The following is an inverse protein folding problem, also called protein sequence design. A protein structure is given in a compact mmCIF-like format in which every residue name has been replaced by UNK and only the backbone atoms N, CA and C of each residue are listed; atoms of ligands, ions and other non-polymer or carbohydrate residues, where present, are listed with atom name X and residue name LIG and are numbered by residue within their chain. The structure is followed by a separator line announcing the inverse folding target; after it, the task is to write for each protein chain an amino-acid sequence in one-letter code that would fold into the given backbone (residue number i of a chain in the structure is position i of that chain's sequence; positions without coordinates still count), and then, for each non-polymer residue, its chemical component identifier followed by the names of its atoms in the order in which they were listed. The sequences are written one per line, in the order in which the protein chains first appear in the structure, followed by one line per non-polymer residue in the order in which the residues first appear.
data_IF_198054353611
#
_entry.id   IF_198054353611
#
_cell.length_a   1.000
_cell.length_b   1.000
_cell.length_c   1.000
_cell.angle_alpha   90.00
_cell.angle_beta   90.00
_cell.angle_gamma   90.00
#
_symmetry.space_group_name_H-M   'P 1'
#
loop_
_entity.id
_entity.type
_entity.pdbx_description
1 polymer ?
#
# COMPACT_ATOMS: atom_id res chain seq x y z
N UNK A 1 29.91 2.21 5.86
CA UNK A 1 29.66 3.62 7.53
C UNK A 1 28.71 4.02 7.68
N UNK A 2 28.21 3.85 8.68
CA UNK A 2 26.85 4.49 9.09
C UNK A 2 27.18 5.76 9.46
N UNK A 3 26.55 6.79 8.36
CA UNK A 3 27.00 8.47 8.32
C UNK A 3 26.74 8.60 9.47
N UNK A 4 27.34 9.60 10.42
CA UNK A 4 27.51 10.35 11.59
C UNK A 4 25.81 10.92 11.94
N UNK A 5 25.31 11.57 10.51
CA UNK A 5 23.96 12.00 10.73
C UNK A 5 22.78 11.01 10.81
N UNK A 6 22.90 9.36 10.37
CA UNK A 6 21.95 8.85 10.67
C UNK A 6 21.79 8.22 11.92
N UNK A 7 22.69 8.65 12.91
CA UNK A 7 22.74 8.26 14.58
C UNK A 7 22.17 9.59 14.98
N UNK A 8 22.16 10.99 14.81
CA UNK A 8 21.52 11.88 14.78
C UNK A 8 20.28 12.11 14.47
N UNK A 9 20.05 11.15 13.33
CA UNK A 9 18.70 10.88 12.92
C UNK A 9 17.73 9.95 13.66
N UNK A 10 17.97 8.52 14.24
CA UNK A 10 17.82 8.02 14.83
C UNK A 10 17.55 8.38 16.90
N UNK A 11 18.46 9.12 17.18
CA UNK A 11 18.17 9.77 18.48
C UNK A 11 17.04 10.61 18.52
N UNK A 12 16.16 11.28 17.69
CA UNK A 12 15.41 11.99 17.82
C UNK A 12 14.37 11.47 16.99
N UNK A 13 14.35 10.39 16.74
CA UNK A 13 13.30 9.32 16.08
C UNK A 13 13.29 7.92 16.52
N UNK A 14 13.49 7.85 18.39
CA UNK A 14 13.23 6.95 18.80
C UNK A 14 11.93 5.83 18.83
N UNK A 15 11.18 6.60 18.27
CA UNK A 15 9.72 5.92 18.25
C UNK A 15 9.28 5.88 16.97
N UNK A 16 10.19 5.49 15.68
CA UNK A 16 10.36 5.70 14.33
C UNK A 16 10.37 4.23 13.94
N UNK A 17 9.53 3.59 13.36
CA UNK A 17 9.47 2.17 12.57
C UNK A 17 11.39 2.70 11.47
N UNK A 18 11.58 1.70 11.84
CA UNK A 18 13.12 1.04 10.72
C UNK A 18 13.12 1.98 9.25
N UNK A 19 11.93 1.22 8.78
CA UNK A 19 10.96 1.30 7.54
C UNK A 19 11.11 3.35 7.34
N UNK A 20 10.45 3.89 8.14
CA UNK A 20 10.60 5.33 8.14
C UNK A 20 11.78 5.93 8.18
N UNK A 21 12.78 5.52 9.11
CA UNK A 21 13.99 6.34 9.08
C UNK A 21 14.38 5.96 8.20
N UNK A 22 14.65 4.78 7.23
CA UNK A 22 15.17 4.87 5.99
C UNK A 22 14.89 5.28 5.05
N UNK A 23 12.88 5.98 4.67
CA UNK A 23 12.83 6.94 4.16
C UNK A 23 13.18 8.13 3.90
N UNK A 24 13.15 8.78 5.82
CA UNK A 24 13.38 10.10 5.97
C UNK A 24 15.30 10.23 5.62
N UNK A 25 16.16 9.18 5.91
CA UNK A 25 17.39 9.57 5.63
C UNK A 25 17.63 9.52 4.55
N UNK A 26 16.90 8.69 3.20
CA UNK A 26 16.85 8.49 2.01
C UNK A 26 16.70 9.87 1.45
N UNK A 27 15.62 10.40 1.84
CA UNK A 27 15.04 12.27 1.41
C UNK A 27 15.61 13.18 2.26
N UNK A 28 15.94 13.20 2.75
CA UNK A 28 17.34 13.99 3.57
C UNK A 28 18.41 14.13 2.63
N UNK A 29 19.32 12.90 2.43
CA UNK A 29 20.47 12.86 1.06
C UNK A 29 20.12 12.92 0.09
N UNK A 30 18.39 12.92 -0.57
CA UNK A 30 18.42 13.60 -1.78
C UNK A 30 18.58 14.94 -1.63
N UNK A 31 17.89 16.02 -0.76
CA UNK A 31 17.59 16.89 -0.25
C UNK A 31 19.30 17.49 -0.04
N UNK A 32 20.20 16.69 0.36
CA UNK A 32 21.55 17.34 0.27
C UNK A 32 22.52 17.15 -1.13
N UNK A 33 22.03 16.01 -1.75
CA UNK A 33 21.97 16.25 -3.38
C UNK A 33 21.76 17.43 -3.94
N UNK A 34 20.44 17.88 -4.26
CA UNK A 34 19.70 19.15 -4.43
C UNK A 34 20.56 20.08 -4.08
N UNK A 35 21.41 20.45 -2.66
CA UNK A 35 22.05 21.33 -1.87
C UNK A 35 24.00 20.97 -2.98
N UNK A 36 23.86 20.29 -3.86
CA UNK A 36 25.02 19.92 -4.47
C UNK A 36 26.39 19.99 -3.34
N UNK A 37 25.96 19.01 -2.32
CA UNK A 37 26.26 18.17 -1.14
C UNK A 37 26.31 16.68 -1.56
N UNK A 38 28.01 16.24 -1.53
CA UNK A 38 28.26 14.68 -1.37
C UNK A 38 27.67 14.03 -0.33
N UNK A 39 27.53 14.61 1.09
CA UNK A 39 27.03 13.66 2.19
C UNK A 39 26.45 15.24 2.75
N UNK A 40 25.73 14.09 3.67
CA UNK A 40 24.66 15.05 4.62
C UNK A 40 25.27 15.66 6.03
N UNK A 41 25.62 17.00 5.87
CA UNK A 41 26.48 16.98 7.14
C UNK A 41 26.00 17.56 8.26
N UNK A 42 26.99 17.08 9.56
CA UNK A 42 26.37 17.16 10.82
C UNK A 42 25.90 18.27 11.29
N UNK A 43 25.92 19.56 10.79
CA UNK A 43 25.56 20.47 11.25
C UNK A 43 24.30 20.75 10.36
N UNK A 44 23.67 22.26 10.70
CA UNK A 44 22.13 22.69 10.39
C UNK A 44 22.81 23.81 8.91
N UNK A 45 23.80 24.08 9.20
CA UNK A 45 24.27 25.54 8.03
C UNK A 45 24.09 25.06 7.00
N UNK A 46 23.55 24.04 6.37
CA UNK A 46 23.45 23.65 4.55
C UNK A 46 22.44 23.84 4.16
N UNK A 47 21.47 23.73 5.35
CA UNK A 47 19.45 24.15 5.22
C UNK A 47 19.26 25.89 5.01
N UNK A 48 20.06 26.56 3.80
CA UNK A 48 19.85 27.86 3.94
C UNK A 48 18.82 28.51 2.96
N UNK A 49 18.34 29.71 3.11
CA UNK A 49 17.55 30.15 2.65
C UNK A 49 17.28 29.73 1.29
N UNK A 50 18.42 30.22 0.01
CA UNK A 50 18.56 30.17 -0.88
C UNK A 50 18.03 28.27 -1.77
N UNK A 51 18.58 27.64 -0.47
CA UNK A 51 18.17 26.23 -1.02
C UNK A 51 16.37 26.02 -0.56
N UNK A 52 15.97 26.33 0.19
CA UNK A 52 14.48 26.34 0.76
C UNK A 52 14.05 26.91 -0.64
N UNK A 53 14.53 28.57 -1.25
CA UNK A 53 13.48 28.77 -2.59
C UNK A 53 13.55 27.86 -3.84
N UNK A 54 14.86 27.36 -3.90
CA UNK A 54 14.62 26.44 -4.98
C UNK A 54 13.55 25.18 -4.56
N UNK A 55 13.94 24.67 -3.28
CA UNK A 55 12.63 23.59 -2.97
C UNK A 55 11.44 23.93 -3.11
N UNK A 56 11.06 25.42 -3.46
CA UNK A 56 9.65 25.97 -3.17
C UNK A 56 9.60 25.83 -4.94
N UNK A 57 10.47 26.24 -5.49
CA UNK A 57 10.01 26.04 -7.08
C UNK A 57 10.10 24.73 -7.47
N UNK A 58 10.32 23.41 -6.83
CA UNK A 58 10.10 22.27 -7.57
C UNK A 58 8.36 22.14 -7.95
N UNK A 59 8.15 21.01 -8.16
CA UNK A 59 6.65 20.40 -8.63
C UNK A 59 6.13 20.14 -7.26
N UNK A 60 5.10 20.12 -7.09
CA UNK A 60 4.23 20.09 -5.37
C UNK A 60 4.89 19.12 -4.88
N UNK A 61 4.88 17.65 -5.69
CA UNK A 61 4.83 16.53 -4.68
C UNK A 61 6.94 16.48 -4.37
N UNK A 62 7.43 17.23 -5.05
CA UNK A 62 8.86 17.48 -4.54
C UNK A 62 8.88 18.61 -3.26
N UNK A 63 8.21 19.45 -3.67
CA UNK A 63 8.32 20.52 -3.02
C UNK A 63 8.13 19.46 -1.46
N UNK A 64 6.60 19.00 -1.23
CA UNK A 64 6.58 18.50 -0.18
C UNK A 64 7.31 17.65 0.45
N UNK A 65 7.97 17.17 -0.48
CA UNK A 65 9.35 15.83 -0.13
C UNK A 65 9.78 16.55 0.49
N UNK A 66 10.54 17.48 -0.17
CA UNK A 66 11.81 18.03 0.62
C UNK A 66 12.16 19.45 1.68
N UNK A 67 10.48 20.04 1.84
CA UNK A 67 10.45 20.40 2.67
C UNK A 67 10.17 19.52 4.09
N UNK A 68 9.57 18.52 4.40
CA UNK A 68 9.32 17.67 4.69
C UNK A 68 10.82 17.12 5.52
N UNK A 69 11.78 17.47 4.41
CA UNK A 69 13.01 16.89 4.91
C UNK A 69 13.78 17.15 5.54
N UNK A 70 13.58 19.03 5.13
CA UNK A 70 14.44 19.80 5.68
C UNK A 70 13.90 19.84 7.19
N UNK A 71 12.64 20.09 7.42
CA UNK A 71 12.61 19.93 8.85
C UNK A 71 12.63 18.92 9.38
N UNK A 72 12.64 17.46 9.10
CA UNK A 72 13.24 16.04 9.62
C UNK A 72 14.80 16.18 9.76
N UNK A 73 15.71 16.82 9.11
CA UNK A 73 17.48 17.30 9.23
C UNK A 73 17.27 18.06 10.43
N UNK A 74 16.32 19.83 10.50
CA UNK A 74 16.45 20.68 11.79
C UNK A 74 15.96 19.82 12.86
N UNK A 75 15.14 19.14 13.07
CA UNK A 75 15.06 17.83 14.18
C UNK A 75 16.12 17.46 14.77
N UNK A 76 16.82 16.49 13.76
CA UNK A 76 17.91 15.89 13.89
C UNK A 76 19.05 16.90 14.63
N UNK A 77 19.35 18.02 14.16
CA UNK A 77 20.11 19.01 14.80
C UNK A 77 19.92 19.20 16.15
N UNK A 78 18.77 19.25 16.21
CA UNK A 78 17.65 20.41 17.66
C UNK A 78 17.54 21.60 17.45
N UNK A 79 17.15 21.61 15.82
CA UNK A 79 16.98 22.65 15.59
C UNK A 79 15.67 22.63 15.18
N UNK A 80 15.01 24.69 15.40
CA UNK A 80 14.14 24.49 14.37
C UNK A 80 14.34 25.88 13.81
N UNK A 81 13.55 26.26 12.44
CA UNK A 81 13.28 27.30 11.56
C UNK A 81 11.78 27.17 10.89
N UNK A 82 12.01 28.03 11.25
CA UNK A 82 9.71 28.55 10.89
C UNK A 82 9.95 28.66 9.42
N UNK A 83 10.67 29.22 9.03
CA UNK A 83 10.24 28.98 6.97
C UNK A 83 10.66 28.19 6.97
N UNK A 84 11.20 26.63 7.10
CA UNK A 84 11.08 25.52 6.60
C UNK A 84 9.90 24.51 7.36
N UNK A 85 9.30 24.96 8.47
CA UNK A 85 8.17 24.40 8.93
C UNK A 85 6.89 24.78 8.34
N UNK A 86 7.04 27.01 8.20
CA UNK A 86 6.25 27.10 6.96
C UNK A 86 5.77 26.70 5.81
N UNK A 87 7.24 26.19 5.02
CA UNK A 87 7.30 25.60 3.48
C UNK A 87 6.19 24.06 3.40
N UNK A 88 6.81 23.39 4.65
CA UNK A 88 5.98 22.05 5.06
C UNK A 88 4.54 21.94 5.25
N UNK A 89 4.10 23.26 6.29
CA UNK A 89 2.98 23.29 6.18
C UNK A 89 2.09 23.46 4.64
N UNK A 90 2.27 24.84 3.93
CA UNK A 90 2.35 24.85 2.81
C UNK A 90 2.02 23.95 1.95
N UNK A 91 3.18 23.44 1.31
CA UNK A 91 3.18 22.17 0.25
C UNK A 91 2.59 20.70 0.79
N UNK A 92 2.29 20.74 2.16
CA UNK A 92 1.05 19.93 2.69
C UNK A 92 -0.10 20.17 2.65
N UNK A 93 -0.80 21.48 2.34
CA UNK A 93 -2.12 21.94 2.87
C UNK A 93 -2.57 22.13 0.88
N UNK A 94 -1.69 22.43 0.18
CA UNK A 94 -1.53 22.34 -1.21
C UNK A 94 -1.71 21.08 -1.77
N UNK A 95 -0.92 20.01 -1.36
CA UNK A 95 -1.30 18.72 -1.75
C UNK A 95 -2.05 18.23 -1.46
N UNK A 96 -3.08 18.61 -0.04
CA UNK A 96 -3.96 18.01 0.41
C UNK A 96 -5.75 18.73 -0.42
N UNK A 97 -5.49 19.53 -0.32
CA UNK A 97 -6.11 20.33 -1.68
C UNK A 97 -6.58 19.74 -3.15
N UNK A 98 -5.42 19.88 -3.19
CA UNK A 98 -5.23 19.21 -4.69
C UNK A 98 -5.99 17.33 -4.82
N UNK A 99 -5.29 16.71 -3.66
CA UNK A 99 -6.24 15.03 -3.34
C UNK A 99 -7.81 15.16 -3.24
N UNK A 100 -7.98 16.50 -2.40
CA UNK A 100 -9.67 16.48 -1.90
C UNK A 100 -10.52 17.09 -3.12
N UNK A 101 -9.84 17.64 -4.57
CA UNK A 101 -10.67 18.12 -5.53
C UNK A 101 -11.19 16.20 -6.30
N UNK A 102 -10.28 15.06 -6.38
CA UNK A 102 -10.57 14.05 -6.64
C UNK A 102 -10.05 14.17 -8.22
N UNK A 103 -9.48 14.82 -8.44
CA UNK A 103 -8.67 15.30 -9.65
C UNK A 103 -7.51 13.93 -9.46
N UNK A 104 -7.91 12.89 -10.75
CA UNK A 104 -6.55 11.82 -10.63
C UNK A 104 -5.14 12.40 -11.22
N UNK A 105 -4.20 12.05 -10.55
CA UNK A 105 -2.64 12.02 -10.71
C UNK A 105 -2.24 11.75 -12.45
N UNK A 106 -1.64 12.22 -13.21
CA UNK A 106 -1.00 11.26 -14.42
C UNK A 106 -1.08 9.98 -14.42
N UNK A 107 -0.24 9.61 -13.15
CA UNK A 107 0.22 7.78 -12.83
C UNK A 107 -1.77 7.45 -13.04
N UNK A 108 -2.92 7.78 -11.83
CA UNK A 108 -4.07 7.40 -12.06
C UNK A 108 -4.59 7.28 -12.54
N UNK A 109 -4.52 8.07 -13.83
CA UNK A 109 -5.04 8.58 -15.28
C UNK A 109 -4.31 7.05 -16.10
N UNK A 110 -3.33 6.88 -15.99
CA UNK A 110 -2.69 5.97 -16.81
C UNK A 110 -2.90 4.58 -16.65
N UNK A 111 -2.85 4.65 -15.41
CA UNK A 111 -3.50 3.41 -14.81
C UNK A 111 -4.79 2.87 -14.43
N UNK A 112 -5.56 3.91 -14.95
CA UNK A 112 -7.16 3.89 -14.55
C UNK A 112 -8.03 2.90 -15.60
N UNK A 113 -8.25 1.24 -14.93
CA UNK A 113 -8.85 0.41 -16.01
C UNK A 113 -10.12 1.30 -16.04
N UNK A 114 -10.51 0.59 -17.85
CA UNK A 114 -11.64 0.50 -18.49
C UNK A 114 -12.93 0.03 -17.33
N UNK A 115 -13.83 0.44 -17.38
CA UNK A 115 -14.91 0.11 -15.98
C UNK A 115 -14.38 -0.06 -14.63
N UNK A 116 -13.73 0.85 -13.73
CA UNK A 116 -13.18 1.25 -13.15
C UNK A 116 -13.00 -0.37 -11.92
N UNK A 117 -13.35 0.17 -10.93
CA UNK A 117 -12.82 -1.26 -9.90
C UNK A 117 -13.63 -2.36 -9.96
N UNK A 118 -15.04 -2.30 -11.03
CA UNK A 118 -15.38 -3.50 -11.47
C UNK A 118 -15.01 -4.46 -12.63
N UNK A 119 -14.07 -4.02 -13.08
CA UNK A 119 -12.82 -4.66 -14.09
C UNK A 119 -11.91 -5.54 -13.19
N UNK A 120 -11.92 -5.43 -12.03
CA UNK A 120 -11.32 -6.47 -11.21
C UNK A 120 -12.20 -7.73 -10.67
N UNK A 121 -13.25 -7.44 -11.01
CA UNK A 121 -14.44 -8.50 -10.38
C UNK A 121 -14.53 -9.11 -11.77
N UNK A 122 -14.59 -8.45 -13.23
CA UNK A 122 -14.34 -9.06 -13.97
C UNK A 122 -13.03 -9.74 -14.45
N UNK A 123 -11.88 -9.31 -14.54
CA UNK A 123 -10.61 -10.22 -14.26
C UNK A 123 -10.85 -11.54 -12.99
N UNK A 124 -11.13 -11.15 -12.03
CA UNK A 124 -11.14 -12.58 -11.14
C UNK A 124 -12.29 -13.81 -12.09
N UNK A 125 -13.22 -13.42 -11.98
CA UNK A 125 -14.11 -14.12 -13.24
C UNK A 125 -13.56 -15.14 -14.34
N UNK A 126 -12.77 -13.72 -14.93
CA UNK A 126 -11.83 -14.66 -16.00
C UNK A 126 -11.08 -15.33 -15.44
N UNK A 127 -10.32 -15.26 -14.26
CA UNK A 127 -8.67 -16.34 -13.84
C UNK A 127 -9.89 -17.58 -13.00
N UNK A 128 -10.89 -17.32 -12.36
CA UNK A 128 -11.86 -17.96 -12.04
C UNK A 128 -12.23 -19.32 -13.13
N UNK A 129 -12.43 -19.18 -14.31
CA UNK A 129 -12.47 -20.47 -15.50
C UNK A 129 -11.08 -21.15 -15.89
N UNK A 130 -10.32 -20.24 -15.46
CA UNK A 130 -8.72 -20.67 -15.86
C UNK A 130 -8.28 -21.83 -14.78
N UNK A 131 -9.12 -21.89 -13.38
CA UNK A 131 -8.68 -22.62 -12.27
C UNK A 131 -9.80 -23.56 -11.67
N UNK A 132 -10.81 -23.02 -12.33
CA UNK A 132 -12.24 -24.32 -11.91
C UNK A 132 -11.85 -25.26 -11.63
N UNK A 133 -11.16 -26.20 -12.75
CA UNK A 133 -11.08 -27.15 -12.62
C UNK A 133 -9.96 -27.97 -11.41
N UNK A 134 -9.32 -27.10 -11.32
CA UNK A 134 -8.29 -27.68 -9.67
C UNK A 134 -9.59 -27.36 -8.37
N UNK A 135 -10.41 -27.13 -8.55
CA UNK A 135 -11.08 -27.21 -7.47
C UNK A 135 -11.68 -29.21 -6.97
N UNK A 136 -11.56 -29.88 -7.84
CA UNK A 136 -11.91 -30.81 -8.27
C UNK A 136 -10.98 -32.07 -8.33
N UNK A 137 -9.59 -30.75 -7.63
CA UNK A 137 -8.37 -32.04 -8.04
C UNK A 137 -7.85 -32.31 -6.73
N UNK A 138 -7.93 -33.41 -6.61
CA UNK A 138 -7.10 -34.18 -5.42
C UNK A 138 -5.81 -33.97 -4.88
N UNK A 139 -5.22 -33.60 -5.52
CA UNK A 139 -3.43 -33.10 -5.15
C UNK A 139 -2.98 -32.39 -6.48
N UNK A 140 -2.47 -31.10 -6.03
CA UNK A 140 -2.26 -30.11 -6.79
C UNK A 140 -0.87 -29.91 -6.85
N UNK A 141 -0.20 -29.66 -8.05
CA UNK A 141 1.48 -29.51 -8.26
C UNK A 141 1.25 -27.77 -7.63
N UNK A 142 2.65 -27.44 -7.24
CA UNK A 142 3.07 -26.32 -7.21
C UNK A 142 2.54 -25.18 -8.43
N UNK A 143 2.47 -25.75 -9.26
CA UNK A 143 2.50 -24.53 -10.32
C UNK A 143 0.90 -24.55 -10.38
N UNK A 144 0.00 -25.31 -10.05
CA UNK A 144 -1.43 -25.36 -10.05
C UNK A 144 -2.14 -24.48 -9.18
N UNK A 145 -1.23 -25.11 -7.76
CA UNK A 145 -1.55 -24.05 -6.46
C UNK A 145 -0.87 -22.80 -6.59
N UNK A 146 -0.37 -22.31 -7.85
CA UNK A 146 0.34 -20.63 -7.66
C UNK A 146 -0.65 -20.20 -8.95
N UNK A 147 -1.15 -20.81 -9.53
CA UNK A 147 -2.23 -20.37 -10.23
C UNK A 147 -3.69 -20.16 -9.54
N UNK A 148 -4.42 -21.13 -8.89
CA UNK A 148 -5.08 -20.85 -7.84
C UNK A 148 -4.78 -20.04 -7.06
N UNK A 149 -3.57 -19.20 -6.39
CA UNK A 149 -3.63 -18.39 -5.74
C UNK A 149 -3.28 -17.02 -6.00
N UNK A 150 -3.12 -17.36 -7.67
CA UNK A 150 -3.45 -15.72 -8.66
C UNK A 150 -4.82 -15.01 -8.97
N UNK A 151 -5.26 -16.14 -8.84
CA UNK A 151 -6.92 -16.06 -9.09
C UNK A 151 -7.55 -15.77 -7.49
N UNK A 152 -6.80 -16.05 -6.64
CA UNK A 152 -7.32 -15.81 -5.07
C UNK A 152 -7.02 -14.68 -4.73
N UNK A 153 -5.83 -14.25 -5.24
CA UNK A 153 -5.15 -12.63 -4.72
C UNK A 153 -6.10 -11.54 -5.58
N UNK A 154 -6.50 -11.90 -6.64
CA UNK A 154 -7.14 -10.88 -7.41
C UNK A 154 -8.59 -10.51 -6.72
N UNK A 155 -9.48 -11.77 -6.71
CA UNK A 155 -10.94 -12.13 -6.04
C UNK A 155 -10.71 -11.61 -4.99
N UNK A 156 -9.81 -11.54 -3.77
CA UNK A 156 -9.81 -10.81 -2.73
C UNK A 156 -9.93 -9.78 -2.53
N UNK A 157 -8.93 -8.75 -3.71
CA UNK A 157 -8.52 -7.31 -4.09
C UNK A 157 -10.04 -6.80 -4.65
N UNK A 158 -11.03 -7.61 -5.43
CA UNK A 158 -11.64 -7.13 -6.43
C UNK A 158 -12.88 -7.40 -4.97
N UNK A 159 -13.15 -7.50 -3.88
CA UNK A 159 -14.29 -7.32 -2.90
C UNK A 159 -13.54 -6.83 -1.51
N UNK A 160 -12.41 -7.00 -1.43
CA UNK A 160 -11.51 -6.26 -0.08
C UNK A 160 -10.56 -5.33 -0.73
N UNK A 161 -10.65 -4.09 -0.58
CA UNK A 161 -9.71 -2.99 -1.12
C UNK A 161 -8.67 -2.82 0.15
N UNK A 162 -8.14 -3.64 1.02
CA UNK A 162 -7.01 -3.34 2.27
C UNK A 162 -5.78 -3.18 1.41
N UNK A 163 -4.83 -2.59 2.46
CA UNK A 163 -3.25 -2.47 2.04
C UNK A 163 -2.94 -3.82 1.83
N UNK A 164 -1.33 -4.39 2.07
CA UNK A 164 -1.04 -5.27 1.31
C UNK A 164 -0.56 -6.36 2.55
N UNK A 165 -1.23 -6.11 3.31
CA UNK A 165 -1.97 -6.92 4.55
C UNK A 165 -2.01 -8.89 4.94
N UNK A 166 -2.65 -8.85 3.49
CA UNK A 166 -2.91 -10.18 3.14
C UNK A 166 -1.64 -11.05 3.01
N UNK A 167 -0.49 -10.60 2.74
CA UNK A 167 0.60 -11.08 2.72
C UNK A 167 1.01 -11.81 3.99
N UNK A 168 0.39 -11.38 5.48
CA UNK A 168 1.05 -11.67 6.72
C UNK A 168 -0.20 -12.28 7.75
N UNK A 169 -1.06 -12.93 6.91
CA UNK A 169 -2.20 -13.35 7.79
C UNK A 169 -1.97 -15.07 7.63
N UNK A 170 -2.03 -15.36 8.93
CA UNK A 170 -1.60 -16.50 9.46
C UNK A 170 -2.86 -17.50 9.54
N UNK A 171 -3.08 -19.08 9.22
CA UNK A 171 -3.97 -19.53 9.08
C UNK A 171 -3.83 -20.82 10.18
N UNK A 172 -2.60 -21.06 10.55
CA UNK A 172 -2.03 -22.05 11.73
C UNK A 172 -1.93 -21.54 12.63
N UNK A 173 -1.81 -21.99 13.35
CA UNK A 173 -1.14 -21.47 15.50
C UNK A 173 0.75 -21.48 15.27
N UNK A 174 0.92 -20.52 15.90
CA UNK A 174 0.13 -19.17 17.01
C UNK A 174 -0.47 -18.19 15.55
N UNK A 175 -1.44 -17.89 15.69
CA UNK A 175 -2.07 -16.95 14.64
C UNK A 175 -1.00 -15.35 14.42
N UNK A 176 -0.99 -15.25 15.63
CA UNK A 176 -0.14 -13.75 16.06
C UNK A 176 -1.46 -12.49 15.33
N UNK A 177 -0.56 -11.30 15.01
CA UNK A 177 -1.58 -10.18 15.09
C UNK A 177 -2.15 -10.37 13.86
N UNK A 178 -1.67 -10.68 12.32
CA UNK A 178 -2.76 -11.03 11.45
C UNK A 178 -2.98 -12.10 11.22
N UNK A 179 -4.53 -12.56 11.28
CA UNK A 179 -5.17 -14.31 10.84
C UNK A 179 -6.39 -14.00 10.24
N UNK A 180 -6.95 -15.61 10.00
CA UNK A 180 -8.04 -15.73 9.90
C UNK A 180 -8.70 -16.87 10.44
N UNK A 181 -10.12 -16.83 10.94
CA UNK A 181 -10.51 -17.78 11.86
C UNK A 181 -12.06 -18.24 10.57
N UNK A 182 -11.91 -19.45 10.34
CA UNK A 182 -13.75 -19.23 9.64
C UNK A 182 -13.30 -18.37 8.65
N UNK A 183 -14.37 -17.67 7.90
CA UNK A 183 -14.25 -16.42 7.06
C UNK A 183 -14.30 -14.96 7.88
N UNK A 184 -13.42 -15.13 9.00
CA UNK A 184 -13.08 -13.75 9.91
C UNK A 184 -11.89 -13.51 9.54
N UNK A 185 -11.65 -12.15 9.07
CA UNK A 185 -10.56 -11.60 8.61
C UNK A 185 -10.29 -10.97 10.01
N UNK A 186 -8.97 -10.87 10.46
CA UNK A 186 -8.38 -10.35 11.70
C UNK A 186 -6.77 -9.42 11.02
N UNK A 187 -6.91 -8.27 11.25
CA UNK A 187 -5.72 -7.68 10.94
C UNK A 187 -5.20 -6.08 12.10
N UNK A 188 -4.80 -7.05 13.14
CA UNK A 188 -4.14 -6.12 13.84
C UNK A 188 -2.83 -5.64 14.14
N UNK A 189 -2.21 -5.90 12.94
CA UNK A 189 -0.90 -5.40 12.86
C UNK A 189 -0.82 -4.73 11.33
N UNK A 190 -1.10 -3.19 10.97
CA UNK A 190 -1.13 -2.71 9.79
C UNK A 190 -0.69 -1.41 9.98
N UNK A 191 -0.47 -0.57 8.84
CA UNK A 191 0.36 0.99 9.02
C UNK A 191 -0.18 1.94 9.96
N UNK A 192 -1.84 2.07 9.84
CA UNK A 192 -2.53 2.97 10.87
C UNK A 192 -3.16 2.45 12.21
N UNK A 193 -2.53 0.81 12.21
CA UNK A 193 -3.57 -0.04 13.58
C UNK A 193 -3.50 0.89 14.88
N UNK A 194 -2.04 1.67 15.52
CA UNK A 194 -2.35 2.44 16.37
C UNK A 194 -3.11 3.44 16.67
N UNK A 195 -3.54 3.72 15.17
CA UNK A 195 -4.51 5.65 15.32
C UNK A 195 -5.61 4.64 15.04
N UNK A 196 -5.93 4.05 14.44
CA UNK A 196 -7.58 3.35 13.74
C UNK A 196 -7.63 2.30 14.73
N UNK A 197 -6.90 1.19 15.56
CA UNK A 197 -6.79 -0.10 15.80
C UNK A 197 -7.19 -0.91 15.05
N UNK A 198 -7.40 -2.61 15.28
CA UNK A 198 -7.07 -3.63 14.63
C UNK A 198 -8.67 -3.49 13.56
N UNK A 199 -8.58 -3.91 12.79
CA UNK A 199 -9.71 -4.37 11.25
C UNK A 199 -9.95 -5.63 11.67
N UNK A 200 -11.08 -6.05 11.44
CA UNK A 200 -11.85 -6.93 11.77
C UNK A 200 -13.06 -6.94 10.64
N UNK A 201 -13.19 -7.77 10.00
CA UNK A 201 -13.96 -8.02 8.60
C UNK A 201 -14.54 -9.58 8.31
N UNK A 202 -15.61 -9.77 7.97
CA UNK A 202 -16.08 -11.09 7.57
C UNK A 202 -15.61 -10.54 6.03
N UNK A 203 -15.50 -12.27 5.12
CA UNK A 203 -15.17 -12.21 4.44
C UNK A 203 -16.19 -12.39 2.96
N UNK A 204 -16.67 -11.47 1.85
CA UNK A 204 -17.76 -11.27 0.85
C UNK A 204 -17.83 -12.66 0.79
N UNK A 205 -18.88 -13.46 0.19
CA UNK A 205 -19.54 -14.69 -0.62
C UNK A 205 -18.54 -15.69 -1.00
N UNK A 206 -18.20 -14.80 -2.27
CA UNK A 206 -17.35 -15.22 -3.53
C UNK A 206 -15.73 -15.55 -2.88
N UNK A 207 -15.14 -14.86 -1.87
CA UNK A 207 -14.08 -15.21 -1.15
C UNK A 207 -14.37 -15.87 -0.63
N UNK A 208 -15.10 -16.30 0.53
CA UNK A 208 -15.12 -17.42 1.40
C UNK A 208 -15.53 -18.76 0.71
N UNK A 209 -15.65 -19.06 -0.51
CA UNK A 209 -16.51 -20.22 -1.49
C UNK A 209 -14.64 -20.48 -2.20
N UNK A 210 -13.93 -19.19 -2.48
CA UNK A 210 -13.27 -19.62 -2.67
C UNK A 210 -11.75 -20.00 -1.89
N UNK A 211 -12.10 -19.68 -0.98
CA UNK A 211 -10.96 -19.64 0.55
C UNK A 211 -11.41 -21.28 0.59
N UNK A 212 -12.58 -21.69 0.65
CA UNK A 212 -13.21 -23.18 1.22
C UNK A 212 -12.08 -23.74 -0.20
N UNK A 213 -12.12 -24.03 -1.12
CA UNK A 213 -11.19 -25.02 -2.31
C UNK A 213 -9.45 -24.28 -1.55
N UNK A 214 -9.30 -23.31 -1.53
CA UNK A 214 -7.85 -22.75 -1.41
C UNK A 214 -7.58 -23.11 -0.18
N UNK A 215 -7.90 -23.00 0.93
CA UNK A 215 -7.29 -23.09 2.39
C UNK A 215 -6.79 -24.79 2.17
N UNK A 216 -7.63 -25.81 2.33
CA UNK A 216 -7.04 -27.63 2.15
C UNK A 216 -5.73 -27.36 1.43
N UNK A 217 -6.02 -27.08 0.17
CA UNK A 217 -4.64 -27.11 -0.94
C UNK A 217 -3.11 -26.38 -0.40
N UNK A 218 -3.35 -25.22 0.76
CA UNK A 218 -2.22 -24.82 0.87
C UNK A 218 -2.06 -25.14 2.18
N UNK A 219 -2.84 -25.84 3.14
CA UNK A 219 -2.65 -26.79 3.85
C UNK A 219 -1.59 -27.89 3.98
N UNK A 220 -2.27 -28.45 3.00
CA UNK A 220 -1.55 -29.47 2.31
C UNK A 220 -0.06 -29.77 1.84
N UNK A 221 0.18 -27.99 1.36
CA UNK A 221 1.57 -28.07 0.80
C UNK A 221 2.12 -27.29 1.19
N UNK A 222 1.90 -26.31 1.77
CA UNK A 222 3.14 -25.13 2.79
C UNK A 222 3.11 -25.87 4.09
N UNK A 223 4.54 -25.65 4.35
CA UNK A 223 5.37 -25.89 5.71
C UNK A 223 5.20 -24.70 6.75
N UNK A 224 4.45 -23.77 6.33
CA UNK A 224 4.29 -22.54 6.97
C UNK A 224 2.81 -22.28 7.45
N UNK A 225 2.47 -21.28 8.71
CA UNK A 225 1.43 -20.86 8.73
C UNK A 225 0.67 -19.82 8.35
N UNK A 226 1.37 -19.48 7.37
CA UNK A 226 0.77 -18.53 6.16
C UNK A 226 -0.28 -18.57 5.32
N UNK A 227 -1.28 -18.18 4.88
CA UNK A 227 -2.00 -17.84 3.85
C UNK A 227 -1.50 -18.46 2.19
N UNK A 228 -0.45 -17.34 2.33
CA UNK A 228 0.14 -17.07 0.61
C UNK A 228 1.28 -17.77 0.69
N UNK A 229 1.79 -18.86 -0.16
CA UNK A 229 3.10 -19.59 -0.27
C UNK A 229 3.67 -18.95 -1.66
N UNK A 230 5.02 -19.27 -1.71
CA UNK A 230 5.85 -19.25 -2.95
C UNK A 230 6.02 -20.00 -4.20
N UNK A 231 6.13 -20.31 -5.30
CA UNK A 231 5.64 -21.38 -5.96
C UNK A 231 7.19 -22.14 -5.69
N UNK A 232 8.14 -21.75 -5.60
CA UNK A 232 9.36 -22.68 -6.01
C UNK A 232 9.53 -23.51 -4.82
N UNK A 233 9.45 -22.71 -3.93
CA UNK A 233 10.19 -23.17 -2.31
C UNK A 233 8.72 -23.72 -1.43
N UNK A 234 7.25 -23.08 -1.60
CA UNK A 234 6.38 -23.43 -0.83
C UNK A 234 6.50 -22.47 0.54
N UNK A 235 7.53 -21.24 0.32
CA UNK A 235 7.69 -20.62 1.91
C UNK A 235 6.66 -19.48 1.96
N UNK A 236 6.42 -18.93 3.01
CA UNK A 236 5.67 -18.23 3.53
C UNK A 236 5.92 -16.47 1.78
N UNK A 237 4.93 -16.38 1.36
CA UNK A 237 5.07 -15.48 0.13
C UNK A 237 5.59 -14.11 1.21
N UNK A 238 6.49 -13.13 0.67
CA UNK A 238 6.21 -11.59 1.43
C UNK A 238 5.47 -10.84 0.76
N UNK A 239 5.04 -9.60 1.31
CA UNK A 239 4.11 -8.28 0.60
C UNK A 239 4.42 -7.88 -0.55
N UNK A 240 6.45 -7.86 -0.52
CA UNK A 240 6.63 -7.42 -2.11
C UNK A 240 6.45 -7.95 -2.64
N UNK A 241 6.46 -9.20 -2.82
CA UNK A 241 5.97 -10.58 -3.55
C UNK A 241 4.83 -10.55 -4.10
N UNK A 242 3.37 -10.53 -3.09
CA UNK A 242 2.39 -10.58 -3.21
C UNK A 242 1.62 -9.34 -4.36
N UNK A 243 2.36 -8.21 -4.08
CA UNK A 243 2.23 -7.01 -4.44
C UNK A 243 2.83 -7.06 -6.18
N UNK A 244 3.79 -7.64 -6.38
CA UNK A 244 4.62 -8.27 -7.77
C UNK A 244 3.12 -8.72 -8.82
N UNK A 245 2.81 -10.01 -7.91
CA UNK A 245 1.79 -11.04 -7.98
C UNK A 245 0.64 -10.19 -8.80
N UNK A 246 0.27 -8.96 -8.00
CA UNK A 246 -1.11 -8.45 -8.41
C UNK A 246 -0.81 -7.26 -9.64
N UNK A 247 0.14 -6.91 -9.24
CA UNK A 247 0.83 -5.97 -10.56
C UNK A 247 1.29 -6.80 -12.18
N UNK A 248 1.65 -7.80 -11.99
CA UNK A 248 1.97 -8.59 -13.27
C UNK A 248 0.48 -9.22 -13.74
N UNK A 249 -0.19 -9.47 -13.21
CA UNK A 249 -1.48 -9.97 -13.22
C UNK A 249 -2.02 -9.16 -14.16
N UNK A 250 -2.55 -7.42 -13.42
CA UNK A 250 -3.29 -6.25 -13.57
C UNK A 250 -2.94 -5.65 -15.23
N UNK A 251 -1.15 -6.15 -15.34
CA UNK A 251 -0.30 -5.06 -16.21
C UNK A 251 -0.80 -6.61 -17.92
N UNK A 252 -0.65 -7.59 -17.50
CA UNK A 252 -0.73 -9.17 -18.69
C UNK A 252 -2.54 -8.78 -19.06
N UNK A 253 -3.40 -8.77 -18.01
CA UNK A 253 -4.68 -8.91 -18.41
C UNK A 253 -5.64 -7.25 -18.93
N UNK A 254 -4.91 -6.57 -18.15
CA UNK A 254 -5.75 -5.22 -18.07
C UNK A 254 -4.73 -4.48 -18.84
N UNK A 255 -3.98 -4.75 -19.23
CA UNK A 255 -2.92 -3.37 -19.61
C UNK A 255 -2.55 -2.09 -18.32
N UNK A 256 -2.53 -2.53 -17.33
CA UNK A 256 -2.93 -1.50 -15.88
C UNK A 256 -2.13 -1.46 -14.88
N UNK A 257 -1.25 -1.35 -14.34
CA UNK A 257 -0.65 -1.47 -13.43
C UNK A 257 -1.07 -0.69 -12.08
N UNK A 258 -2.15 -2.12 -11.53
CA UNK A 258 -2.79 -1.70 -10.39
C UNK A 258 -2.10 -2.40 -8.99
N UNK A 259 -1.38 -1.34 -8.13
CA UNK A 259 -0.72 -1.87 -7.24
C UNK A 259 -2.03 -1.40 -6.12
N UNK A 260 -1.94 -2.14 -4.70
CA UNK A 260 -2.78 -2.36 -3.89
C UNK A 260 -3.46 -0.81 -3.59
N UNK A 261 -2.65 0.31 -3.51
CA UNK A 261 -3.16 1.59 -3.32
C UNK A 261 -3.69 2.37 -4.93
N UNK A 262 -3.51 1.74 -5.41
CA UNK A 262 -4.72 2.47 -6.65
C UNK A 262 -5.67 1.38 -6.52
N UNK A 263 -6.00 0.31 -6.42
CA UNK A 263 -7.30 -0.28 -5.88
C UNK A 263 -7.73 0.00 -5.11
N UNK A 264 -7.60 0.65 -3.87
CA UNK A 264 -8.20 1.40 -2.70
C UNK A 264 -8.80 2.51 -3.45
N UNK A 265 -8.24 3.49 -4.33
CA UNK A 265 -8.45 4.65 -4.97
C UNK A 265 -9.37 4.42 -5.66
N UNK A 266 -9.38 3.22 -6.56
CA UNK A 266 -10.45 2.75 -7.43
C UNK A 266 -11.84 2.51 -7.02
N UNK A 267 -11.76 1.66 -5.53
CA UNK A 267 -12.86 1.22 -4.96
C UNK A 267 -13.55 2.47 -4.15
N UNK A 268 -12.68 3.73 -3.29
CA UNK A 268 -13.28 4.72 -3.02
C UNK A 268 -13.74 5.69 -3.92
N UNK A 269 -13.33 5.65 -5.11
CA UNK A 269 -13.96 6.71 -6.16
C UNK A 269 -15.37 5.69 -6.37
N UNK A 270 -15.43 4.38 -6.52
CA UNK A 270 -16.92 3.49 -6.75
C UNK A 270 -18.17 4.01 -6.21
N UNK A 271 -17.47 4.01 -4.97
CA UNK A 271 -18.31 3.88 -3.30
C UNK A 271 -19.09 5.29 -3.21
N UNK A 272 -18.08 6.53 -3.65
CA UNK A 272 -18.36 7.72 -3.54
C UNK A 272 -19.38 7.83 -4.81
N UNK A 273 -19.25 7.48 -5.79
CA UNK A 273 -20.04 7.71 -6.76
C UNK A 273 -21.73 6.52 -6.85
N UNK A 274 -21.56 5.48 -5.69
CA UNK A 274 -22.53 4.69 -5.30
C UNK A 274 -23.46 5.44 -4.35
N UNK A 275 -23.05 6.72 -3.55
CA UNK A 275 -23.32 7.64 -2.43
C UNK A 275 -24.23 8.28 -2.93
N UNK A 276 -23.34 9.44 -4.33
CA UNK A 276 -23.68 10.49 -4.69
C UNK A 276 -24.88 9.89 -5.65
N UNK A 277 -24.92 9.26 -5.67
CA UNK A 277 -26.69 8.58 -6.81
C UNK A 277 -27.76 8.70 -5.38
N UNK A 278 -27.51 7.73 -4.78
CA UNK A 278 -28.20 7.68 -3.52
C UNK A 278 -28.53 8.64 -2.72
N UNK A 279 -27.79 9.79 -2.50
CA UNK A 279 -28.69 11.49 -2.23
C UNK A 279 -29.46 11.72 -3.33
N UNK A 280 -28.73 11.75 -4.66
CA UNK A 280 -29.70 12.62 -5.43
C UNK A 280 -31.01 11.73 -5.76
N UNK A 281 -30.94 10.43 -5.72
CA UNK A 281 -32.45 9.75 -5.70
C UNK A 281 -33.22 10.19 -4.24
N UNK A 282 -33.00 10.06 -3.22
CA UNK A 282 -33.46 10.87 -2.36
C UNK A 282 -33.97 12.03 -2.28
N UNK A 283 -33.19 13.04 -3.02
CA UNK A 283 -33.90 14.67 -3.27
C UNK A 283 -34.63 14.25 -4.61
N UNK A 284 -34.42 13.82 -5.68
CA UNK A 284 -35.75 13.33 -6.11
C UNK A 284 -36.94 12.83 -5.68
N UNK A 285 -36.93 12.10 -4.58
CA UNK A 285 -38.00 11.42 -3.98
C UNK A 285 -38.62 12.05 -2.51
N UNK A 286 -37.74 13.39 -2.39
CA UNK A 286 -38.87 14.25 -1.42
C UNK A 286 -38.15 14.06 -0.15
N UNK A 287 -37.91 13.05 0.22
CA UNK A 287 -36.91 12.55 1.37
C UNK A 287 -35.37 13.40 2.12
#
# INVERSE_FOLDING_TARGET
MSDGFDKLLRSVCRNCKPTSLKTYAANIRALARLAKLESVPTHKRWLTAALLQHVKSLPLTKYKRFSMAGVKALQAYGAKDEKWNTAMRDSTEKYSRIRDTGRRTKREQENWPDGGYAALSKLAKELHGEVEHLEKTKSLSAAQLYQYQRYFIVLFYSKHALRGDLADVRIKKPLGPNYLKGNVLHIGEHKTARARGPITLTLAEPVQEALGHFLPMVKATAKHGFLLSTLRTGRRLKREDMLKILRNITKERLHKNLGVQMIRVLKTTASKAEIDRAHALQQELGH
#
